data_IF_515973373267
#
_entry.id   IF_515973373267
#
_cell.length_a   1.000
_cell.length_b   1.000
_cell.length_c   1.000
_cell.angle_alpha   90.00
_cell.angle_beta   90.00
_cell.angle_gamma   90.00
#
_symmetry.space_group_name_H-M   'P 1'
#
loop_
_entity.id
_entity.type
_entity.pdbx_description
1 polymer ?
#
# COMPACT_ATOMS: atom_id res chain seq x y z
N UNK A 1 4.00 -2.55 25.29
CA UNK A 1 2.85 -3.15 24.56
C UNK A 1 3.48 -3.78 23.18
N UNK A 2 3.16 -5.44 23.16
CA UNK A 2 3.83 -5.50 22.00
C UNK A 2 2.78 -5.24 20.80
N UNK A 3 3.17 -4.67 19.41
CA UNK A 3 2.22 -4.24 18.17
C UNK A 3 2.39 -5.90 17.68
N UNK A 4 0.82 -6.40 17.50
CA UNK A 4 0.49 -7.81 16.90
C UNK A 4 0.94 -7.32 15.47
N UNK A 5 1.59 -8.63 15.21
CA UNK A 5 2.38 -9.50 14.29
C UNK A 5 1.37 -10.17 13.24
N UNK A 6 0.55 -8.72 12.38
CA UNK A 6 -0.11 -9.06 11.55
C UNK A 6 0.48 -8.99 10.07
N UNK A 7 0.44 -9.86 9.23
CA UNK A 7 -0.01 -9.37 7.69
C UNK A 7 -0.99 -8.24 7.07
N UNK A 8 -0.40 -7.02 7.15
CA UNK A 8 -1.75 -5.91 6.86
C UNK A 8 -2.01 -6.09 5.33
N UNK A 9 -1.20 -6.70 4.60
CA UNK A 9 -1.55 -7.20 3.03
C UNK A 9 -2.56 -8.38 2.67
N UNK A 10 -2.48 -9.12 3.64
CA UNK A 10 -3.64 -10.39 3.57
C UNK A 10 -5.12 -10.17 4.60
N UNK A 11 -4.37 -9.63 5.77
CA UNK A 11 -6.07 -9.38 6.55
C UNK A 11 -6.33 -8.13 6.80
N UNK A 12 -5.83 -6.83 5.64
CA UNK A 12 -6.81 -5.83 5.56
C UNK A 12 -6.36 -5.14 4.16
N UNK A 13 -6.86 -6.31 3.47
CA UNK A 13 -7.38 -6.03 2.36
C UNK A 13 -8.23 -5.33 1.68
N UNK A 14 -9.44 -5.84 2.25
CA UNK A 14 -11.06 -5.04 3.02
C UNK A 14 -11.24 -3.96 3.46
N UNK A 15 -10.04 -3.53 4.32
CA UNK A 15 -10.10 -2.21 5.48
C UNK A 15 -9.46 -3.39 6.62
N UNK A 16 -8.99 -2.06 7.47
CA UNK A 16 -8.39 -2.49 8.90
C UNK A 16 -9.18 -3.59 9.76
N UNK A 17 -8.45 -4.63 9.62
CA UNK A 17 -9.14 -5.50 10.73
C UNK A 17 -9.10 -5.15 12.43
N UNK A 18 -7.53 -4.54 12.38
CA UNK A 18 -7.57 -4.03 14.09
C UNK A 18 -7.94 -2.47 14.54
N UNK A 19 -8.76 -1.54 13.57
CA UNK A 19 -9.25 -0.53 14.22
C UNK A 19 -8.00 0.46 14.54
N UNK A 20 -8.07 0.95 15.87
CA UNK A 20 -7.25 1.58 16.15
C UNK A 20 -5.95 0.96 16.42
N UNK A 21 -5.93 -0.20 16.95
CA UNK A 21 -4.83 -0.77 17.59
C UNK A 21 -3.98 -1.32 16.03
N UNK A 22 -4.03 -0.33 14.56
CA UNK A 22 -3.09 -0.50 13.87
C UNK A 22 -1.88 0.01 13.80
N UNK A 23 -0.55 -1.19 13.57
CA UNK A 23 0.72 -0.50 13.83
C UNK A 23 1.21 0.58 12.73
N UNK A 24 0.48 0.63 11.60
CA UNK A 24 0.61 1.60 10.39
C UNK A 24 -0.20 3.07 11.19
N UNK A 25 -0.78 3.16 11.95
CA UNK A 25 -1.53 4.87 12.57
C UNK A 25 -0.98 5.72 12.58
N UNK A 26 0.27 5.68 12.65
CA UNK A 26 1.69 6.92 12.52
C UNK A 26 1.64 7.51 11.13
N UNK A 27 1.32 6.27 9.78
CA UNK A 27 1.22 7.31 8.41
C UNK A 27 -0.19 7.96 8.11
N UNK A 28 -1.13 7.94 9.13
CA UNK A 28 -2.78 7.97 8.76
C UNK A 28 -2.36 9.44 8.52
N UNK A 29 -1.76 10.62 9.26
CA UNK A 29 -1.95 11.96 8.86
C UNK A 29 -1.06 12.02 7.58
N UNK A 30 -0.08 11.74 7.24
CA UNK A 30 0.82 11.98 5.80
C UNK A 30 -0.20 11.05 5.22
N UNK A 31 -1.11 10.12 4.73
CA UNK A 31 -1.81 9.20 3.68
C UNK A 31 -3.18 10.40 3.57
N UNK A 32 -3.41 11.06 4.76
CA UNK A 32 -4.62 12.13 4.71
C UNK A 32 -4.31 13.45 3.74
N UNK A 33 -2.71 13.95 4.53
CA UNK A 33 -2.44 15.55 3.52
C UNK A 33 -2.18 15.05 2.07
N UNK A 34 -1.56 13.52 1.44
CA UNK A 34 -1.30 13.29 0.53
C UNK A 34 -2.64 13.30 -0.32
N UNK A 35 -3.66 13.12 -0.07
CA UNK A 35 -5.16 12.79 -0.79
C UNK A 35 -5.39 13.99 -0.96
N UNK A 36 -5.44 15.19 0.15
CA UNK A 36 -5.99 16.70 0.10
C UNK A 36 -4.85 17.21 -0.77
N UNK A 37 -3.77 16.51 -1.04
CA UNK A 37 -2.88 17.98 -1.65
C UNK A 37 -2.52 17.49 -2.71
N UNK A 38 -2.50 16.32 -3.39
CA UNK A 38 -2.52 15.64 -4.30
C UNK A 38 -3.69 15.55 -5.25
N UNK A 39 -4.10 16.40 -6.57
CA UNK A 39 -5.31 16.81 -7.02
C UNK A 39 -5.36 14.98 -8.17
N UNK A 40 -6.63 14.42 -8.35
CA UNK A 40 -7.01 13.60 -9.02
C UNK A 40 -6.27 13.19 -10.15
N UNK A 41 -5.78 13.99 -11.39
CA UNK A 41 -5.28 13.33 -12.56
C UNK A 41 -4.04 13.81 -11.67
N UNK A 42 -3.31 13.95 -10.93
CA UNK A 42 -1.74 13.98 -10.88
C UNK A 42 -1.65 12.35 -10.17
N UNK A 43 -2.81 12.08 -9.50
CA UNK A 43 -2.81 10.81 -8.95
C UNK A 43 -2.97 9.50 -10.26
N UNK A 44 -3.52 9.96 -10.95
CA UNK A 44 -3.82 9.09 -12.22
C UNK A 44 -2.22 9.13 -13.31
N UNK A 45 -1.46 10.19 -13.10
CA UNK A 45 0.03 10.46 -13.91
C UNK A 45 0.90 9.60 -13.12
N UNK A 46 0.98 9.53 -11.44
CA UNK A 46 1.67 8.81 -10.64
C UNK A 46 1.35 7.50 -11.23
N UNK A 47 0.25 7.03 -10.94
CA UNK A 47 0.02 5.81 -11.63
C UNK A 47 0.29 5.26 -12.39
N UNK A 48 0.38 5.88 -13.98
CA UNK A 48 0.98 5.46 -14.88
C UNK A 48 2.63 5.43 -15.26
N UNK A 49 3.09 6.39 -14.62
CA UNK A 49 4.45 6.07 -13.81
C UNK A 49 4.83 5.06 -13.61
N UNK A 50 4.30 4.87 -12.49
CA UNK A 50 4.47 3.57 -12.11
C UNK A 50 4.42 1.84 -12.24
N UNK A 51 2.92 1.81 -13.94
CA UNK A 51 2.85 0.74 -14.02
C UNK A 51 3.96 0.66 -15.73
N UNK A 52 3.98 1.96 -16.15
CA UNK A 52 5.43 2.13 -17.07
C UNK A 52 6.49 1.11 -16.78
N UNK A 53 7.42 1.93 -14.80
CA UNK A 53 8.20 1.45 -14.53
C UNK A 53 8.26 -0.21 -14.59
N UNK A 54 6.90 -0.20 -14.04
CA UNK A 54 6.77 -2.55 -13.82
C UNK A 54 6.58 -2.80 -15.13
N UNK A 55 6.35 -2.14 -16.14
CA UNK A 55 6.30 -2.91 -17.79
C UNK A 55 7.87 -3.22 -18.08
N UNK A 56 9.15 -1.91 -18.08
CA UNK A 56 10.11 -2.29 -17.87
C UNK A 56 11.10 -2.75 -17.20
N UNK A 57 10.92 -3.39 -15.98
CA UNK A 57 11.68 -4.48 -15.35
C UNK A 57 11.45 -5.39 -15.78
N UNK A 58 12.56 -6.75 -15.88
CA UNK A 58 12.73 -7.85 -15.96
C UNK A 58 11.61 -8.99 -15.50
N UNK A 59 10.78 -9.64 -16.10
CA UNK A 59 9.31 -10.46 -14.91
C UNK A 59 10.06 -11.21 -13.72
N UNK A 60 9.28 -10.83 -12.94
CA UNK A 60 9.47 -11.55 -11.42
C UNK A 60 8.58 -12.88 -11.92
N UNK A 61 9.75 -14.19 -11.18
CA UNK A 61 9.32 -15.54 -11.74
C UNK A 61 8.98 -15.86 -10.02
N UNK A 62 7.70 -15.70 -9.91
CA UNK A 62 6.85 -16.02 -8.62
C UNK A 62 6.71 -17.53 -8.73
N UNK A 63 7.51 -18.55 -7.93
CA UNK A 63 7.29 -19.95 -7.74
C UNK A 63 5.88 -20.38 -6.45
N UNK A 64 5.58 -21.23 -7.04
CA UNK A 64 3.72 -21.77 -6.20
C UNK A 64 4.27 -21.98 -4.80
N UNK A 65 5.22 -22.30 -4.76
CA UNK A 65 6.38 -22.47 -3.08
C UNK A 65 6.11 -20.91 -1.92
N UNK A 66 6.28 -20.05 -2.75
CA UNK A 66 6.70 -18.85 -2.14
C UNK A 66 5.28 -17.51 -2.21
N UNK A 67 4.24 -18.78 -2.09
CA UNK A 67 2.62 -17.76 -1.49
C UNK A 67 2.07 -18.75 -0.47
#
# INVERSE_FOLDING_TARGET
MEKPKINCAEACVNGCVLGDECPNTEFKEAASKFIEDTPLDQMIEIAEIARMKKLMEPPKWVFPEDT
#
